data_IF_389509871590
#
_entry.id   IF_389509871590
#
_cell.length_a   1.000
_cell.length_b   1.000
_cell.length_c   1.000
_cell.angle_alpha   90.00
_cell.angle_beta   90.00
_cell.angle_gamma   90.00
#
_symmetry.space_group_name_H-M   'P 1'
#
loop_
_entity.id
_entity.type
_entity.pdbx_description
1 polymer ?
#
# COMPACT_ATOMS: atom_id res chain seq x y z
N UNK A 1 28.56 3.68 4.62
CA UNK A 1 27.25 4.11 5.25
C UNK A 1 27.91 4.95 6.37
N UNK A 2 28.71 4.67 7.38
CA UNK A 2 28.83 5.69 8.24
C UNK A 2 29.72 6.96 7.66
N UNK A 3 30.89 7.08 6.88
CA UNK A 3 31.20 7.99 5.91
C UNK A 3 30.17 8.88 5.26
N UNK A 4 29.20 8.72 4.74
CA UNK A 4 27.92 9.80 4.09
C UNK A 4 27.17 10.13 5.61
N UNK A 5 26.84 9.32 6.34
CA UNK A 5 26.10 9.85 7.55
C UNK A 5 27.06 10.88 8.19
N UNK A 6 28.61 11.00 8.50
CA UNK A 6 29.47 11.82 8.66
C UNK A 6 29.25 12.89 7.85
N UNK A 7 29.15 12.78 6.52
CA UNK A 7 29.35 14.17 5.71
C UNK A 7 27.44 14.63 5.97
N UNK A 8 26.79 14.10 6.06
CA UNK A 8 25.01 14.20 5.82
C UNK A 8 25.20 15.33 7.59
N UNK A 9 25.68 15.14 8.67
CA UNK A 9 25.60 15.41 9.81
C UNK A 9 26.75 16.46 9.53
N UNK A 10 27.62 16.67 8.97
CA UNK A 10 28.28 17.93 8.79
C UNK A 10 27.19 18.81 8.05
N UNK A 11 27.03 18.27 7.10
CA UNK A 11 26.28 19.49 6.28
C UNK A 11 24.73 19.75 6.53
N UNK A 12 24.08 19.31 7.71
CA UNK A 12 22.75 19.78 7.98
C UNK A 12 23.33 20.44 9.58
N UNK A 13 24.50 20.26 10.03
CA UNK A 13 24.65 20.45 11.31
C UNK A 13 23.98 19.84 12.19
N UNK A 14 24.11 18.86 12.58
CA UNK A 14 23.27 17.97 13.47
C UNK A 14 24.24 17.45 14.20
N UNK A 15 23.33 18.27 16.05
CA UNK A 15 24.04 17.86 16.99
C UNK A 15 24.18 16.17 17.21
N UNK A 16 25.08 15.50 17.56
CA UNK A 16 25.13 14.37 17.75
C UNK A 16 25.55 13.47 19.08
N UNK A 17 24.96 14.97 19.89
CA UNK A 17 24.88 14.33 21.55
C UNK A 17 24.38 13.03 21.76
N UNK A 18 23.69 12.30 20.72
CA UNK A 18 22.73 11.00 21.45
C UNK A 18 23.33 10.14 20.23
N UNK A 19 23.73 8.85 20.58
CA UNK A 19 23.51 7.63 19.95
C UNK A 19 23.21 7.38 19.06
N UNK A 20 21.34 7.00 19.37
CA UNK A 20 20.26 6.79 18.85
C UNK A 20 20.11 7.48 17.71
N UNK A 21 20.29 9.06 17.67
CA UNK A 21 20.40 9.62 16.43
C UNK A 21 20.96 8.84 15.16
N UNK A 22 22.30 8.77 15.61
CA UNK A 22 23.14 8.01 14.53
C UNK A 22 22.30 6.70 14.03
N UNK A 23 21.90 5.91 15.19
CA UNK A 23 21.24 4.68 14.49
C UNK A 23 19.52 5.15 13.78
N UNK A 24 19.20 6.17 14.23
CA UNK A 24 17.62 6.29 13.32
C UNK A 24 17.87 6.84 12.08
N UNK A 25 19.08 8.09 11.89
CA UNK A 25 19.88 7.98 10.16
C UNK A 25 20.46 6.70 9.72
N UNK A 26 20.93 6.17 10.09
CA UNK A 26 21.04 5.19 9.29
C UNK A 26 20.11 3.87 9.05
N UNK A 27 19.37 3.72 10.07
CA UNK A 27 17.86 2.87 9.59
C UNK A 27 17.21 3.58 8.46
N UNK A 28 17.46 5.05 8.52
CA UNK A 28 16.85 5.74 7.29
C UNK A 28 17.23 5.51 5.88
N UNK A 29 18.56 5.37 6.44
CA UNK A 29 19.58 5.42 5.08
C UNK A 29 20.06 4.11 4.69
N UNK A 30 19.26 3.13 5.15
CA UNK A 30 19.61 1.57 4.62
C UNK A 30 19.21 1.19 3.58
N UNK A 31 17.86 2.15 3.57
CA UNK A 31 17.13 1.76 1.80
C UNK A 31 17.86 2.21 0.78
N UNK A 32 18.54 3.25 1.39
CA UNK A 32 19.69 3.66 0.14
C UNK A 32 21.01 3.84 0.24
N UNK A 33 21.64 2.59 0.70
CA UNK A 33 22.57 2.20 0.68
C UNK A 33 23.34 1.98 -0.56
N UNK A 34 22.98 1.48 -1.82
CA UNK A 34 23.42 1.57 -3.03
C UNK A 34 23.57 3.06 -3.66
N UNK A 35 22.94 3.98 -3.43
CA UNK A 35 22.64 5.26 -3.89
C UNK A 35 23.08 6.24 -2.68
N UNK A 36 23.71 6.24 -1.65
CA UNK A 36 24.17 7.05 -0.35
C UNK A 36 24.87 8.02 -1.15
N UNK A 37 25.48 7.89 -2.51
CA UNK A 37 26.39 9.12 -3.20
C UNK A 37 25.59 10.20 -3.92
N UNK A 38 24.47 9.75 -4.16
CA UNK A 38 23.37 10.45 -4.86
C UNK A 38 22.89 11.09 -4.29
N UNK A 39 22.06 10.52 -2.84
CA UNK A 39 21.31 10.74 -2.30
C UNK A 39 22.06 12.32 -1.36
N UNK A 40 23.73 11.99 -0.76
CA UNK A 40 24.60 12.84 -0.47
C UNK A 40 24.47 13.95 -1.06
N UNK A 41 25.27 14.01 -2.60
CA UNK A 41 24.56 15.48 -3.15
C UNK A 41 23.58 15.87 -3.63
N UNK A 42 21.97 15.16 -3.28
CA UNK A 42 20.76 15.86 -3.25
C UNK A 42 20.82 16.40 -1.70
N UNK A 43 21.18 15.90 -0.67
CA UNK A 43 21.22 17.24 0.44
C UNK A 43 22.21 17.96 0.36
N UNK A 44 23.27 18.12 -0.12
CA UNK A 44 24.40 19.14 -0.85
C UNK A 44 23.39 20.57 -1.69
N UNK A 45 22.75 19.65 -2.77
CA UNK A 45 22.13 20.88 -3.47
C UNK A 45 20.95 21.29 -2.52
N UNK A 46 19.96 20.64 -1.59
CA UNK A 46 18.52 21.16 -1.51
C UNK A 46 18.87 21.85 0.26
N UNK A 47 19.55 21.39 1.12
CA UNK A 47 19.88 21.75 2.67
C UNK A 47 19.58 23.52 2.60
N UNK A 48 19.60 24.08 1.73
CA UNK A 48 19.76 25.42 1.91
C UNK A 48 18.62 26.53 1.14
N UNK A 49 17.51 25.35 0.61
CA UNK A 49 16.58 26.06 0.27
C UNK A 49 15.22 26.38 1.15
N UNK A 50 14.40 27.34 0.61
CA UNK A 50 13.62 28.22 1.36
C UNK A 50 12.91 27.34 2.05
N UNK A 51 12.69 26.06 1.85
CA UNK A 51 11.54 25.16 2.58
C UNK A 51 12.63 24.69 3.79
N UNK A 52 13.80 24.84 4.19
CA UNK A 52 14.58 24.67 5.05
C UNK A 52 15.03 25.52 6.40
N UNK A 53 14.58 26.62 5.37
CA UNK A 53 14.74 28.19 6.73
C UNK A 53 14.69 27.78 7.84
N UNK A 54 13.59 27.52 8.67
CA UNK A 54 13.12 27.54 9.74
C UNK A 54 13.32 25.55 10.31
N UNK A 55 13.95 24.60 9.46
CA UNK A 55 14.15 23.60 10.33
C UNK A 55 15.45 23.17 11.02
N UNK A 56 15.71 22.68 12.11
CA UNK A 56 16.80 22.51 12.48
C UNK A 56 17.92 20.75 11.57
N UNK A 57 18.92 20.78 12.06
CA UNK A 57 19.46 19.77 11.24
C UNK A 57 18.93 18.28 10.79
N UNK A 58 18.12 17.75 12.53
CA UNK A 58 17.46 16.51 12.08
C UNK A 58 16.27 16.66 11.17
N UNK A 59 15.20 17.27 11.48
CA UNK A 59 13.89 17.96 10.50
C UNK A 59 14.82 18.45 9.15
N UNK A 60 15.48 18.95 9.12
CA UNK A 60 16.12 18.99 7.42
C UNK A 60 16.39 17.57 7.12
N UNK A 61 17.11 16.64 7.57
CA UNK A 61 17.55 15.12 7.23
C UNK A 61 16.15 14.48 7.14
N UNK A 62 14.82 14.29 7.92
CA UNK A 62 13.91 13.40 7.90
C UNK A 62 13.39 13.91 6.67
N UNK A 63 12.94 15.97 6.28
CA UNK A 63 12.23 16.02 4.89
C UNK A 63 13.45 15.64 4.07
N UNK A 64 14.48 15.80 3.96
CA UNK A 64 15.65 15.55 2.56
C UNK A 64 15.44 13.90 2.04
N UNK A 65 15.38 12.83 3.58
CA UNK A 65 15.20 11.87 2.80
C UNK A 65 13.69 11.49 2.84
N UNK A 66 13.27 11.99 3.02
CA UNK A 66 11.29 11.74 2.48
C UNK A 66 11.12 12.30 0.96
N UNK A 67 11.66 13.46 0.79
CA UNK A 67 11.56 14.53 -0.31
C UNK A 67 12.22 13.61 -1.30
N UNK A 68 13.25 13.05 -1.18
CA UNK A 68 13.99 11.93 -1.71
C UNK A 68 13.94 10.86 -2.33
N UNK A 69 13.25 10.21 -1.34
CA UNK A 69 12.09 8.72 -1.15
C UNK A 69 10.69 9.05 -2.23
N UNK A 70 10.33 9.80 -2.01
CA UNK A 70 8.72 10.23 -2.96
C UNK A 70 9.34 10.73 -4.07
N UNK A 71 10.52 11.51 -4.66
CA UNK A 71 11.19 11.77 -5.78
C UNK A 71 11.51 10.10 -6.86
N UNK A 72 11.97 8.93 -6.07
CA UNK A 72 12.26 7.81 -6.87
C UNK A 72 10.93 6.68 -6.89
N UNK A 73 9.79 7.04 -5.84
CA UNK A 73 8.54 6.73 -6.32
C UNK A 73 8.04 7.18 -6.73
N UNK A 74 7.98 8.09 -7.55
CA UNK A 74 7.69 8.59 -9.26
C UNK A 74 7.66 7.36 -9.93
N UNK A 75 6.37 7.26 -10.59
CA UNK A 75 6.34 6.37 -11.85
C UNK A 75 6.91 7.03 -13.13
N UNK A 76 7.46 6.02 -13.79
CA UNK A 76 8.09 6.71 -14.78
C UNK A 76 6.40 7.11 -15.52
N UNK A 77 6.76 7.69 -16.87
CA UNK A 77 5.85 7.91 -18.09
C UNK A 77 5.39 6.26 -18.42
N UNK A 78 6.21 5.51 -18.81
CA UNK A 78 6.17 4.07 -19.48
C UNK A 78 5.21 3.36 -18.27
N UNK A 79 5.30 3.76 -16.93
CA UNK A 79 4.88 2.89 -16.14
C UNK A 79 3.56 3.18 -15.64
N UNK A 80 3.48 4.96 -15.48
CA UNK A 80 1.87 5.28 -15.63
C UNK A 80 1.14 5.20 -16.81
N UNK A 81 1.37 4.85 -18.11
CA UNK A 81 0.85 4.53 -19.19
C UNK A 81 0.29 2.72 -18.68
N UNK A 82 1.07 1.89 -18.39
CA UNK A 82 1.11 0.57 -17.99
C UNK A 82 -0.02 0.45 -16.77
N UNK A 83 0.00 1.43 -15.67
CA UNK A 83 -0.52 1.28 -14.84
C UNK A 83 -2.46 1.24 -15.16
N UNK A 84 -2.22 2.65 -16.21
CA UNK A 84 -3.61 3.26 -16.70
C UNK A 84 -4.29 1.83 -17.31
N UNK A 85 -3.23 1.40 -18.38
CA UNK A 85 -4.07 0.33 -19.09
C UNK A 85 -4.58 -0.52 -18.29
N UNK A 86 -3.94 -1.12 -17.28
CA UNK A 86 -4.23 -2.05 -16.21
C UNK A 86 -5.33 -1.80 -15.53
N UNK A 87 -5.27 -0.15 -14.61
CA UNK A 87 -6.88 -0.29 -14.12
C UNK A 87 -8.01 -0.08 -15.07
N UNK A 88 -8.02 0.45 -16.02
CA UNK A 88 -9.00 0.18 -16.99
C UNK A 88 -9.80 -0.96 -17.36
N UNK A 89 -8.90 -2.26 -17.91
CA UNK A 89 -9.23 -3.37 -18.04
C UNK A 89 -9.36 -4.21 -16.60
N UNK A 90 -8.87 -3.68 -15.76
CA UNK A 90 -9.60 -4.27 -14.28
C UNK A 90 -10.70 -3.60 -13.69
N UNK A 91 -10.93 -2.16 -13.95
CA UNK A 91 -12.54 -1.78 -13.92
C UNK A 91 -13.11 -2.21 -14.70
N UNK A 92 -13.10 -2.45 -16.00
CA UNK A 92 -14.23 -3.44 -17.16
C UNK A 92 -14.24 -4.49 -16.35
N UNK A 93 -13.66 -5.52 -15.38
CA UNK A 93 -13.39 -6.45 -15.18
C UNK A 93 -14.70 -6.79 -13.83
N UNK A 94 -14.46 -5.39 -12.91
CA UNK A 94 -14.76 -5.48 -11.95
C UNK A 94 -16.05 -5.21 -11.87
N UNK A 95 -16.78 -3.88 -12.93
CA UNK A 95 -18.12 -3.78 -13.31
C UNK A 95 -19.00 -4.98 -13.46
N UNK A 96 -18.70 -5.90 -14.49
CA UNK A 96 -19.25 -7.26 -14.65
C UNK A 96 -19.45 -7.80 -13.58
N UNK A 97 -18.31 -8.15 -13.07
CA UNK A 97 -18.66 -9.15 -12.18
C UNK A 97 -19.55 -8.71 -10.81
N UNK A 98 -19.62 -7.08 -10.28
CA UNK A 98 -20.61 -6.63 -9.34
C UNK A 98 -21.61 -6.31 -10.17
N UNK A 99 -22.01 -5.91 -11.26
CA UNK A 99 -23.04 -6.47 -12.03
C UNK A 99 -23.56 -7.48 -11.00
N UNK A 100 -23.50 -8.38 -11.54
CA UNK A 100 -23.73 -9.31 -11.53
C UNK A 100 -24.02 -10.41 -10.16
N UNK A 101 -23.55 -9.98 -9.36
CA UNK A 101 -23.87 -9.77 -7.62
C UNK A 101 -24.72 -8.80 -7.01
N UNK A 102 -24.79 -7.49 -7.85
CA UNK A 102 -26.16 -6.67 -7.73
C UNK A 102 -27.46 -7.66 -8.00
N UNK A 103 -27.22 -8.07 -9.13
CA UNK A 103 -28.43 -8.66 -9.61
C UNK A 103 -28.66 -9.81 -9.11
N UNK A 104 -28.23 -10.30 -8.26
CA UNK A 104 -28.43 -11.48 -7.49
C UNK A 104 -28.81 -11.57 -6.06
N UNK A 105 -27.91 -9.90 -5.35
CA UNK A 105 -28.98 -9.72 -4.38
C UNK A 105 -30.48 -9.08 -4.74
N UNK A 106 -30.24 -8.31 -5.44
CA UNK A 106 -32.03 -7.92 -6.04
C UNK A 106 -32.94 -8.82 -6.14
N UNK A 107 -32.68 -10.01 -7.46
CA UNK A 107 -33.57 -11.31 -7.59
C UNK A 107 -33.83 -11.81 -5.71
N UNK A 108 -32.59 -12.24 -5.09
CA UNK A 108 -33.24 -12.22 -3.55
C UNK A 108 -33.44 -11.20 -2.41
N UNK A 109 -34.06 -9.94 -2.94
CA UNK A 109 -34.61 -8.95 -2.28
C UNK A 109 -33.33 -8.74 -1.15
N UNK A 110 -32.53 -8.44 -0.96
CA UNK A 110 -31.07 -8.53 -0.30
C UNK A 110 -30.97 -7.22 -0.45
N UNK A 111 -31.43 -6.58 0.52
CA UNK A 111 -30.41 -5.25 0.79
C UNK A 111 -28.60 -5.19 0.54
N UNK A 112 -27.99 -4.20 -0.01
CA UNK A 112 -26.41 -4.28 0.44
C UNK A 112 -26.34 -3.79 1.92
N UNK A 113 -27.04 -3.54 2.61
CA UNK A 113 -26.55 -2.90 3.86
C UNK A 113 -27.23 -4.30 4.82
N UNK A 114 -27.43 -5.11 4.81
CA UNK A 114 -27.56 -6.72 5.05
C UNK A 114 -26.86 -6.98 5.55
N UNK A 115 -26.72 -7.92 6.89
CA UNK A 115 -25.49 -8.85 7.49
C UNK A 115 -25.47 -10.08 6.45
N UNK A 116 -26.84 -10.70 5.89
CA UNK A 116 -26.71 -11.91 4.46
C UNK A 116 -25.69 -11.14 3.68
N UNK A 117 -26.16 -9.71 3.03
CA UNK A 117 -25.33 -9.67 1.80
C UNK A 117 -24.05 -9.66 2.31
N UNK A 118 -23.81 -8.89 2.60
CA UNK A 118 -22.11 -8.79 3.84
C UNK A 118 -21.37 -10.16 3.73
N UNK A 119 -22.27 -11.34 4.55
CA UNK A 119 -21.78 -12.58 4.76
C UNK A 119 -21.48 -13.41 2.99
N UNK A 120 -22.22 -13.22 2.31
CA UNK A 120 -22.36 -13.57 0.78
C UNK A 120 -21.14 -13.41 -0.08
N UNK A 121 -20.98 -11.45 0.16
CA UNK A 121 -19.63 -11.32 -0.54
C UNK A 121 -18.32 -11.30 0.07
N UNK A 122 -18.51 -11.61 1.11
CA UNK A 122 -17.04 -12.17 2.08
C UNK A 122 -16.77 -13.43 2.30
N UNK A 123 -18.17 -14.42 1.59
CA UNK A 123 -17.73 -15.99 1.79
C UNK A 123 -16.40 -16.00 0.51
N UNK A 124 -15.78 -17.79 0.79
CA UNK A 124 -14.89 -18.35 0.23
C UNK A 124 -15.39 -18.35 -0.69
N UNK A 125 -16.42 -18.90 -1.77
CA UNK A 125 -16.64 -18.78 -2.57
C UNK A 125 -16.69 -17.46 -3.49
N UNK A 126 -17.19 -16.68 -2.98
CA UNK A 126 -16.72 -15.53 -3.71
C UNK A 126 -15.69 -14.57 -3.78
N UNK A 127 -14.97 -15.47 -2.63
CA UNK A 127 -13.57 -14.65 -2.68
C UNK A 127 -12.85 -15.80 -3.86
N UNK A 128 -13.00 -16.67 -3.90
CA UNK A 128 -11.83 -17.79 -4.52
C UNK A 128 -12.48 -17.26 -6.50
N UNK A 129 -13.84 -16.99 -6.55
CA UNK A 129 -14.52 -16.83 -7.98
C UNK A 129 -14.03 -15.26 -8.43
N UNK A 130 -13.70 -14.47 -7.66
CA UNK A 130 -13.12 -13.36 -7.14
C UNK A 130 -11.36 -13.34 -7.99
N UNK A 131 -10.47 -13.84 -6.99
CA UNK A 131 -9.20 -14.22 -7.65
C UNK A 131 -9.03 -15.13 -8.79
N UNK A 132 -10.12 -16.04 -8.96
CA UNK A 132 -9.84 -16.97 -10.39
C UNK A 132 -9.87 -15.62 -11.71
N UNK A 133 -11.07 -14.70 -11.41
CA UNK A 133 -11.21 -14.27 -12.57
C UNK A 133 -10.87 -12.90 -13.12
N UNK A 134 -9.92 -11.71 -11.68
CA UNK A 134 -9.41 -10.90 -11.58
C UNK A 134 -7.79 -11.08 -11.52
N UNK A 135 -7.37 -12.37 -10.77
CA UNK A 135 -6.06 -12.32 -10.39
C UNK A 135 -5.90 -12.02 -9.21
N UNK A 136 -4.58 -12.46 -8.48
CA UNK A 136 -4.35 -11.72 -7.37
C UNK A 136 -4.17 -10.49 -7.17
N UNK A 137 -3.84 -9.48 -8.11
CA UNK A 137 -3.38 -8.25 -7.89
C UNK A 137 -4.62 -7.64 -8.09
N UNK A 138 -5.73 -8.10 -8.62
CA UNK A 138 -7.04 -7.76 -9.16
C UNK A 138 -7.57 -7.44 -7.62
N UNK A 139 -7.81 -8.95 -6.87
CA UNK A 139 -8.50 -9.17 -5.56
C UNK A 139 -8.01 -8.26 -5.30
N UNK A 140 -6.30 -8.09 -4.50
CA UNK A 140 -5.98 -6.85 -3.87
C UNK A 140 -6.30 -5.33 -3.68
N UNK A 141 -6.97 -4.94 -5.22
CA UNK A 141 -7.40 -3.79 -5.22
C UNK A 141 -8.75 -4.10 -5.13
N UNK A 142 -9.50 -4.91 -5.42
CA UNK A 142 -10.82 -5.11 -4.44
C UNK A 142 -11.14 -5.44 -3.06
N UNK A 143 -10.10 -5.85 -2.61
CA UNK A 143 -10.20 -5.91 -0.56
C UNK A 143 -9.47 -4.24 -0.38
N UNK A 144 -9.02 -3.88 -1.08
CA UNK A 144 -8.10 -2.30 -0.74
C UNK A 144 -9.75 -1.50 -0.60
N UNK A 145 -10.93 -1.41 -1.73
CA UNK A 145 -11.62 -0.70 -1.98
C UNK A 145 -12.63 -1.35 -1.19
N UNK A 146 -13.39 -2.15 -0.77
CA UNK A 146 -14.18 -3.18 -0.39
C UNK A 146 -15.15 -3.67 -1.28
N UNK A 147 -15.38 -4.82 -1.02
CA UNK A 147 -16.58 -5.63 -1.82
C UNK A 147 -17.88 -4.79 -1.86
N UNK A 148 -18.27 -4.29 -0.78
CA UNK A 148 -19.71 -3.64 -0.87
C UNK A 148 -19.88 -2.04 -1.49
N UNK A 149 -18.77 -1.64 -0.98
CA UNK A 149 -18.18 -0.05 -1.68
C UNK A 149 -18.43 -0.34 -3.38
N UNK A 150 -18.02 -1.17 -3.61
CA UNK A 150 -17.52 -1.60 -5.14
C UNK A 150 -19.23 -1.91 -5.54
N UNK A 151 -19.81 -2.52 -4.71
CA UNK A 151 -21.46 -3.08 -5.22
C UNK A 151 -21.85 -1.60 -5.31
N UNK A 152 -21.82 -1.08 -4.32
CA UNK A 152 -22.67 0.54 -4.08
C UNK A 152 -22.11 1.37 -5.36
N UNK A 153 -21.06 1.48 -5.35
CA UNK A 153 -20.59 2.53 -6.60
C UNK A 153 -20.31 2.08 -8.08
N UNK A 154 -21.01 0.33 -8.34
CA UNK A 154 -21.28 0.10 -9.51
C UNK A 154 -22.88 0.33 -9.44
N UNK A 155 -23.57 0.86 -8.33
CA UNK A 155 -25.29 1.29 -9.04
C UNK A 155 -25.36 3.05 -8.83
N UNK A 156 -24.48 3.29 -7.98
CA UNK A 156 -24.68 4.70 -8.44
C UNK A 156 -23.72 5.48 -8.83
N UNK A 157 -22.51 5.51 -9.00
CA UNK A 157 -21.47 6.24 -9.88
C UNK A 157 -20.46 5.41 -10.29
N UNK A 158 -20.19 5.07 -10.90
CA UNK A 158 -19.32 3.73 -11.69
C UNK A 158 -17.84 5.01 -12.20
N UNK A 159 -18.12 6.43 -12.59
CA UNK A 159 -17.05 7.09 -12.84
C UNK A 159 -16.17 7.37 -11.20
N UNK A 160 -16.38 7.61 -10.39
CA UNK A 160 -15.87 7.51 -9.10
C UNK A 160 -15.08 6.02 -8.81
N UNK A 161 -15.74 4.73 -9.21
CA UNK A 161 -15.18 3.86 -8.88
C UNK A 161 -14.23 3.39 -9.96
N UNK A 162 -13.93 4.10 -11.07
CA UNK A 162 -12.84 4.14 -12.10
C UNK A 162 -11.58 5.27 -11.54
N UNK A 163 -12.06 5.75 -10.81
CA UNK A 163 -10.76 6.71 -10.20
C UNK A 163 -10.45 6.27 -9.16
N UNK A 164 -11.22 5.60 -8.18
CA UNK A 164 -10.99 4.73 -7.03
C UNK A 164 -9.80 3.29 -6.90
N UNK A 165 -10.32 2.61 -8.51
CA UNK A 165 -9.63 1.53 -9.20
C UNK A 165 -8.30 2.06 -9.53
N UNK A 166 -7.97 3.53 -9.70
CA UNK A 166 -6.93 3.80 -10.64
C UNK A 166 -5.76 4.19 -9.47
N UNK A 167 -6.60 5.37 -8.76
CA UNK A 167 -5.89 5.22 -7.39
C UNK A 167 -5.58 4.14 -6.71
N UNK A 168 -6.00 3.08 -5.91
CA UNK A 168 -5.45 1.57 -5.94
C UNK A 168 -4.36 1.01 -6.55
N UNK A 169 -4.93 1.13 -8.16
CA UNK A 169 -3.48 0.43 -8.64
C UNK A 169 -2.37 1.40 -8.48
N UNK A 170 -2.16 2.35 -8.33
CA UNK A 170 -1.17 3.21 -8.67
C UNK A 170 -0.70 3.34 -7.39
N UNK A 171 -1.23 3.13 -6.14
CA UNK A 171 -0.77 2.70 -5.00
C UNK A 171 0.19 1.70 -4.94
N UNK A 172 -0.88 0.27 -4.66
CA UNK A 172 -0.29 -1.09 -5.22
C UNK A 172 1.62 -0.76 -5.97
N UNK A 173 1.59 -0.17 -6.84
CA UNK A 173 2.32 0.31 -7.79
C UNK A 173 3.72 0.90 -7.16
N UNK A 174 3.16 1.84 -6.76
CA UNK A 174 4.38 2.72 -5.98
C UNK A 174 5.21 2.08 -4.67
N UNK A 175 3.62 1.10 -4.09
CA UNK A 175 4.34 0.12 -2.89
C UNK A 175 5.24 -0.94 -3.14
N UNK A 176 4.88 -1.61 -4.75
CA UNK A 176 5.77 -2.76 -4.88
C UNK A 176 7.32 -2.05 -5.07
N UNK A 177 7.02 -0.90 -5.84
CA UNK A 177 8.50 -0.43 -6.61
C UNK A 177 9.40 0.36 -5.18
N UNK A 178 8.68 1.20 -4.12
CA UNK A 178 9.25 0.93 -3.19
C UNK A 178 10.11 -0.38 -2.30
N UNK A 179 9.20 -1.53 -2.27
CA UNK A 179 9.65 -2.92 -1.46
C UNK A 179 10.89 -3.12 -2.65
N UNK A 180 10.57 -2.99 -3.89
CA UNK A 180 11.69 -3.33 -5.09
C UNK A 180 13.41 -2.12 -4.83
N UNK A 181 13.50 -1.13 -4.14
CA UNK A 181 14.11 -0.54 -3.99
C UNK A 181 14.63 -0.42 -2.48
N UNK A 182 13.98 -1.67 -1.29
CA UNK A 182 14.29 -1.33 -0.17
C UNK A 182 13.62 -0.49 1.03
N UNK A 183 12.73 0.35 -0.01
CA UNK A 183 12.34 1.59 1.02
C UNK A 183 11.14 1.02 1.59
N UNK A 184 10.90 0.13 1.92
CA UNK A 184 9.59 -0.69 2.53
C UNK A 184 9.87 -0.31 3.64
N UNK A 185 9.90 0.87 4.79
CA UNK A 185 9.33 0.35 5.89
C UNK A 185 7.88 0.46 6.50
N UNK A 186 7.49 -1.18 6.66
CA UNK A 186 6.89 -1.87 7.62
C UNK A 186 5.28 -1.79 7.16
N UNK A 187 5.09 -1.56 5.83
CA UNK A 187 3.61 -2.39 5.35
C UNK A 187 3.33 -3.55 4.94
N UNK A 188 4.81 -4.64 5.69
CA UNK A 188 4.62 -6.36 5.61
C UNK A 188 3.76 -6.62 7.02
N UNK A 189 2.53 -5.92 7.74
CA UNK A 189 1.96 -6.02 8.15
C UNK A 189 0.37 -6.12 8.08
N UNK A 190 0.55 -6.22 7.03
CA UNK A 190 -1.36 -5.93 6.31
C UNK A 190 -1.39 -7.51 5.83
N UNK A 191 -0.17 -8.43 5.61
CA UNK A 191 -0.60 -9.59 4.68
C UNK A 191 -0.58 -10.89 5.53
N UNK A 192 0.05 -10.45 6.97
CA UNK A 192 0.54 -11.72 7.94
C UNK A 192 -0.46 -11.51 9.12
N UNK A 193 -1.22 -10.70 9.49
CA UNK A 193 -2.17 -11.05 10.62
C UNK A 193 -3.73 -11.24 10.40
N UNK A 194 -4.19 -12.17 9.34
CA UNK A 194 -5.22 -12.92 9.36
C UNK A 194 -4.93 -14.20 9.17
N UNK A 195 -3.59 -14.90 8.77
CA UNK A 195 -3.64 -16.38 8.96
C UNK A 195 -2.80 -16.81 10.06
N UNK A 196 -2.58 -16.16 11.04
CA UNK A 196 -2.15 -16.93 12.37
C UNK A 196 -3.31 -16.93 13.71
N UNK A 197 -4.52 -16.13 13.65
CA UNK A 197 -5.11 -16.31 14.69
C UNK A 197 -6.28 -16.63 14.16
N UNK A 198 -6.78 -17.31 13.09
CA UNK A 198 -7.37 -18.37 12.56
C UNK A 198 -7.38 -19.54 12.62
N UNK A 199 -6.14 -19.99 12.41
CA UNK A 199 -5.80 -21.41 12.57
C UNK A 199 -5.59 -22.04 14.32
N UNK A 200 -5.26 -21.37 14.50
CA UNK A 200 -5.14 -21.65 16.37
C UNK A 200 -6.47 -21.85 17.51
N UNK A 201 -7.55 -21.27 16.61
CA UNK A 201 -8.65 -21.02 17.12
C UNK A 201 -9.90 -22.17 16.64
N UNK A 202 -9.48 -22.90 15.29
CA UNK A 202 -9.95 -24.15 14.91
C UNK A 202 -10.36 -25.64 14.67
N UNK A 203 -8.68 -25.88 15.23
CA UNK A 203 -8.01 -26.75 16.16
C UNK A 203 -8.21 -27.49 17.71
N UNK A 204 -8.78 -26.50 18.52
CA UNK A 204 -9.13 -26.83 20.24
C UNK A 204 -10.85 -26.32 20.19
N UNK A 205 -11.54 -26.03 19.39
CA UNK A 205 -12.62 -26.39 18.75
C UNK A 205 -13.27 -27.58 18.37
N UNK A 206 -12.53 -28.22 17.42
CA UNK A 206 -12.93 -29.34 16.57
C UNK A 206 -12.49 -30.89 17.44
N UNK A 207 -11.73 -30.36 18.34
CA UNK A 207 -11.12 -31.91 19.40
C UNK A 207 -12.28 -32.38 20.41
N UNK A 208 -13.34 -30.93 21.33
CA UNK A 208 -13.95 -31.34 21.53
C UNK A 208 -15.56 -31.48 21.31
N UNK A 209 -15.45 -31.85 20.79
CA UNK A 209 -17.11 -32.80 19.85
C UNK A 209 -17.26 -34.23 19.27
N UNK A 210 -16.24 -34.73 19.80
CA UNK A 210 -16.15 -35.81 19.38
C UNK A 210 -16.39 -36.41 20.52
N UNK A 211 -16.38 -36.29 21.93
CA UNK A 211 -16.53 -37.08 22.93
C UNK A 211 -17.16 -36.44 23.98
N UNK A 212 -18.70 -36.55 23.70
CA UNK A 212 -19.22 -36.01 24.85
C UNK A 212 -20.99 -36.81 24.26
#
# INVERSE_FOLDING_TARGET
>A
MKLAIDKIVKMLGIDLADVNTIAFMGEDLMPLRDEIGLFVDYVRENCNSDKMRFKDGFQKFIFLVDEYKKNKLALSYDEHTKIYNYAEELNSKIIVIFELFNEELDKNRVSLNASDAKRYLDSDGVTKNLKDYLGEKGLMVVDMLGRRDICRSVRSNRYRLAEEIREAVTKLAKDKKAISLGLGNQTSRLINTTRDRGAAANEIRMCKRVGA
#
